data_IF_634086696116
#
_entry.id   IF_634086696116
#
_cell.length_a   1.000
_cell.length_b   1.000
_cell.length_c   1.000
_cell.angle_alpha   90.00
_cell.angle_beta   90.00
_cell.angle_gamma   90.00
#
_symmetry.space_group_name_H-M   'P 1'
#
loop_
_entity.id
_entity.type
_entity.pdbx_description
1 polymer ?
#
# COMPACT_ATOMS: atom_id res chain seq x y z
N UNK A 1 -14.65 -7.31 14.71
CA UNK A 1 -14.61 -6.67 13.24
C UNK A 1 -14.67 -7.05 12.27
N UNK A 2 -15.66 -7.60 10.95
CA UNK A 2 -15.60 -8.48 9.99
C UNK A 2 -14.55 -8.74 9.63
N UNK A 3 -14.01 -10.19 9.85
CA UNK A 3 -12.82 -10.23 9.53
C UNK A 3 -12.78 -10.40 7.91
N UNK A 4 -12.23 -9.32 6.82
CA UNK A 4 -12.20 -9.43 5.31
C UNK A 4 -11.70 -8.84 5.14
N UNK A 5 -11.44 -8.55 3.79
CA UNK A 5 -11.63 -7.33 2.16
C UNK A 5 -12.56 -6.62 2.00
N UNK A 6 -12.80 -5.81 1.90
CA UNK A 6 -13.85 -4.64 1.23
C UNK A 6 -13.69 -4.14 0.17
N UNK A 7 -13.78 -4.71 -1.09
CA UNK A 7 -13.29 -4.05 -2.47
C UNK A 7 -14.64 -3.48 -2.77
N UNK A 8 -14.78 -2.62 -4.03
CA UNK A 8 -15.72 -1.51 -4.41
C UNK A 8 -15.55 -2.12 -5.92
N UNK A 9 -16.71 -2.20 -6.34
CA UNK A 9 -17.63 -3.09 -7.07
C UNK A 9 -18.18 -2.41 -7.79
N UNK A 10 -18.20 -2.62 -9.16
CA UNK A 10 -19.59 -1.55 -10.35
C UNK A 10 -20.23 -3.13 -10.84
N UNK A 11 -21.16 -2.42 -10.45
CA UNK A 11 -22.09 -3.50 -10.59
C UNK A 11 -23.48 -2.66 -11.53
N UNK A 12 -23.54 -3.22 -12.89
CA UNK A 12 -24.57 -2.67 -13.71
C UNK A 12 -25.93 -3.30 -13.26
N UNK A 13 -26.81 -2.48 -13.67
CA UNK A 13 -28.15 -2.49 -13.30
C UNK A 13 -28.94 -1.52 -14.50
N UNK A 14 -30.06 -1.52 -14.19
CA UNK A 14 -31.07 -1.28 -15.32
C UNK A 14 -30.99 0.47 -15.54
N UNK A 15 -30.64 0.82 -14.49
CA UNK A 15 -30.36 2.31 -14.66
C UNK A 15 -28.67 3.18 -14.59
N UNK A 16 -27.88 1.78 -15.24
CA UNK A 16 -26.82 2.31 -15.27
C UNK A 16 -25.44 1.70 -14.78
N UNK A 17 -24.78 1.83 -14.02
CA UNK A 17 -23.38 1.39 -13.47
C UNK A 17 -23.27 1.85 -12.34
N UNK A 18 -23.24 1.24 -10.98
CA UNK A 18 -23.59 1.65 -9.26
C UNK A 18 -22.38 0.72 -8.97
N UNK A 19 -21.88 2.01 -7.97
CA UNK A 19 -20.86 1.45 -7.13
C UNK A 19 -21.42 0.85 -5.93
N UNK A 20 -20.82 -0.69 -6.17
CA UNK A 20 -21.18 -1.40 -4.51
C UNK A 20 -19.44 -1.87 -3.79
N UNK A 21 -20.26 -1.88 -2.24
CA UNK A 21 -18.96 -2.17 -1.46
C UNK A 21 -19.30 -3.84 -1.41
N UNK A 22 -18.36 -4.34 -1.45
CA UNK A 22 -18.76 -6.21 -1.24
C UNK A 22 -17.43 -6.67 0.00
N UNK A 23 -17.49 -7.17 0.62
CA UNK A 23 -16.91 -7.79 1.72
C UNK A 23 -16.40 -9.13 0.95
N UNK A 24 -15.15 -9.14 1.22
CA UNK A 24 -14.81 -10.43 0.70
C UNK A 24 -13.74 -11.44 1.96
N UNK A 25 -14.25 -12.66 2.54
CA UNK A 25 -13.38 -13.02 3.48
C UNK A 25 -11.90 -13.53 3.67
N UNK A 26 -11.42 -12.99 4.84
CA UNK A 26 -9.78 -13.05 4.83
C UNK A 26 -8.95 -14.47 4.31
N UNK A 27 -9.80 -15.64 4.53
CA UNK A 27 -9.90 -16.95 3.76
C UNK A 27 -9.21 -16.93 2.47
N UNK A 28 -9.75 -16.08 2.29
CA UNK A 28 -9.98 -16.17 0.30
C UNK A 28 -9.06 -16.11 -0.31
N UNK A 29 -8.22 -16.57 -1.47
CA UNK A 29 -7.03 -16.35 -2.22
C UNK A 29 -6.74 -14.85 -2.58
N UNK A 30 -8.36 -14.21 -2.94
CA UNK A 30 -8.50 -13.08 -3.41
C UNK A 30 -8.10 -11.59 -2.29
N UNK A 31 -8.16 -11.70 -1.08
CA UNK A 31 -7.71 -11.20 -0.05
C UNK A 31 -6.44 -11.34 0.41
N UNK A 32 -5.73 -12.64 0.59
CA UNK A 32 -4.59 -12.98 0.73
C UNK A 32 -3.28 -12.28 -0.75
N UNK A 33 -4.01 -12.08 -1.73
CA UNK A 33 -3.17 -11.55 -2.76
C UNK A 33 -3.40 -10.02 -2.70
N UNK A 34 -4.63 -9.40 -2.06
CA UNK A 34 -4.75 -8.09 -1.72
C UNK A 34 -3.43 -7.70 -0.79
N UNK A 35 -3.06 -8.23 0.40
CA UNK A 35 -2.75 -8.41 1.41
C UNK A 35 -0.69 -8.44 0.63
N UNK A 36 -0.48 -8.84 0.04
CA UNK A 36 0.53 -9.32 -0.33
C UNK A 36 1.37 -7.89 -1.44
N UNK A 37 -0.20 -7.42 -2.55
CA UNK A 37 0.43 -6.32 -2.92
C UNK A 37 0.44 -4.91 -2.01
N UNK A 38 -0.23 -4.86 -1.36
CA UNK A 38 -0.01 -4.05 0.15
C UNK A 38 0.96 -3.89 0.54
N UNK A 39 1.81 -5.35 1.12
CA UNK A 39 3.11 -5.31 1.60
C UNK A 39 3.94 -5.07 0.60
N UNK A 40 3.59 -5.46 -0.59
CA UNK A 40 5.25 -5.07 -1.23
C UNK A 40 5.34 -3.54 -1.68
N UNK A 41 4.25 -2.75 -1.95
CA UNK A 41 4.32 -1.50 -1.59
C UNK A 41 5.14 -0.63 -0.24
N UNK A 42 4.87 -1.75 0.68
CA UNK A 42 5.47 -1.36 2.01
C UNK A 42 6.63 -1.33 1.66
N UNK A 43 7.19 -2.21 1.13
CA UNK A 43 8.51 -2.61 1.38
C UNK A 43 9.74 -1.54 0.28
N UNK A 44 8.79 -1.21 -0.49
CA UNK A 44 9.58 -0.42 -1.15
C UNK A 44 9.53 0.77 -0.55
N UNK A 45 8.31 1.36 0.03
CA UNK A 45 8.20 2.45 0.95
C UNK A 45 9.05 2.76 2.01
N UNK A 46 9.72 1.79 2.81
CA UNK A 46 10.81 1.20 3.60
C UNK A 46 12.00 1.46 2.95
N UNK A 47 12.45 0.79 1.92
CA UNK A 47 13.86 1.06 1.26
C UNK A 47 13.70 2.67 0.86
N UNK A 48 13.23 3.17 0.50
CA UNK A 48 13.18 4.38 -0.13
C UNK A 48 13.24 5.78 1.14
N UNK A 49 12.90 5.29 2.30
CA UNK A 49 12.81 5.89 3.46
C UNK A 49 14.22 5.45 3.97
N UNK A 50 14.80 4.53 4.10
CA UNK A 50 16.09 4.19 4.47
C UNK A 50 17.16 4.91 3.62
N UNK A 51 17.26 4.63 2.33
CA UNK A 51 17.91 5.21 1.04
C UNK A 51 17.97 6.99 1.52
N UNK A 52 16.93 7.65 1.74
CA UNK A 52 16.40 8.98 2.17
C UNK A 52 17.34 9.46 3.01
N UNK A 53 17.63 8.82 4.60
CA UNK A 53 18.55 8.70 5.72
C UNK A 53 19.30 8.83 5.41
N UNK A 54 20.21 7.90 4.94
CA UNK A 54 21.45 7.58 4.48
C UNK A 54 22.11 8.71 3.56
N UNK A 55 21.50 9.07 2.87
CA UNK A 55 22.05 10.63 1.96
C UNK A 55 22.05 11.48 2.99
N UNK A 56 20.58 12.20 3.64
CA UNK A 56 21.01 13.02 4.65
C UNK A 56 22.08 13.01 5.28
N UNK A 57 22.40 11.62 6.25
CA UNK A 57 23.63 11.66 7.04
C UNK A 57 24.84 11.52 5.87
N UNK A 58 24.86 11.38 5.17
CA UNK A 58 26.09 11.33 3.78
C UNK A 58 26.26 13.04 3.73
N UNK A 59 25.00 14.05 3.53
CA UNK A 59 24.82 15.22 3.54
C UNK A 59 25.58 16.21 4.42
N UNK A 60 24.75 15.51 5.98
CA UNK A 60 25.34 16.24 6.92
C UNK A 60 27.11 16.03 7.15
N UNK A 61 27.17 14.30 6.74
CA UNK A 61 29.24 14.59 6.89
C UNK A 61 29.64 15.34 5.64
N UNK A 62 29.20 15.31 4.76
CA UNK A 62 29.93 16.21 3.69
C UNK A 62 30.13 17.67 4.20
N UNK A 63 28.93 18.12 4.73
CA UNK A 63 28.71 19.89 4.80
C UNK A 63 29.94 19.89 6.83
N UNK A 64 29.78 19.01 7.16
CA UNK A 64 30.65 19.04 8.47
C UNK A 64 31.86 18.99 7.75
N UNK A 65 32.30 18.20 6.93
CA UNK A 65 33.71 18.13 6.54
C UNK A 65 34.24 19.74 5.92
N UNK A 66 33.00 20.60 5.57
CA UNK A 66 33.40 21.82 5.20
C UNK A 66 33.97 22.67 5.84
N UNK A 67 33.38 22.93 6.62
CA UNK A 67 33.32 24.05 7.56
C UNK A 67 34.73 23.80 8.38
#
# INVERSE_FOLDING_TARGET
>A
PPDGVVFRMLRRGNKGKVEARHLVPEASSLAQHSHRQENAGKKEQSELKRLVLQNMERDDFINASRT
#
